data_IF_032508832447
#
_entry.id   IF_032508832447
#
_cell.length_a   1.000
_cell.length_b   1.000
_cell.length_c   1.000
_cell.angle_alpha   90.00
_cell.angle_beta   90.00
_cell.angle_gamma   90.00
#
_symmetry.space_group_name_H-M   'P 1'
#
loop_
_entity.id
_entity.type
_entity.pdbx_description
1 polymer ?
#
# COMPACT_ATOMS: atom_id res chain seq x y z
N UNK A 1 13.69 16.93 3.06
CA UNK A 1 12.64 17.91 3.52
C UNK A 1 11.50 16.39 3.10
N UNK A 2 11.08 16.16 4.35
CA UNK A 2 9.98 15.13 4.75
C UNK A 2 9.08 15.41 3.91
N UNK A 3 8.19 14.83 2.67
CA UNK A 3 7.07 14.84 2.33
C UNK A 3 5.44 14.65 2.93
N UNK A 4 4.90 15.69 2.89
CA UNK A 4 3.30 15.57 3.69
C UNK A 4 2.76 15.03 2.74
N UNK A 5 2.18 13.36 3.20
CA UNK A 5 1.50 12.28 2.65
C UNK A 5 0.34 12.53 3.22
N UNK A 6 -0.66 12.37 2.48
CA UNK A 6 -2.03 12.13 2.77
C UNK A 6 -1.91 11.07 4.42
N UNK A 7 -2.80 11.58 5.40
CA UNK A 7 -2.88 10.33 6.61
C UNK A 7 -4.00 9.57 6.32
N UNK A 8 -4.78 9.75 5.36
CA UNK A 8 -5.97 8.88 5.12
C UNK A 8 -5.90 7.89 3.98
N UNK A 9 -6.43 6.69 4.23
CA UNK A 9 -6.30 6.02 2.65
C UNK A 9 -6.87 6.37 1.61
N UNK A 10 -6.47 6.08 0.52
CA UNK A 10 -6.87 6.81 -0.48
C UNK A 10 -8.04 5.86 -1.48
N UNK A 11 -7.76 4.50 -1.26
CA UNK A 11 -8.88 3.35 -1.30
C UNK A 11 -10.34 3.47 -1.22
N UNK A 12 -11.03 3.58 -2.00
CA UNK A 12 -12.46 3.70 -1.94
C UNK A 12 -13.35 2.94 -0.74
N UNK A 13 -14.14 3.56 0.09
CA UNK A 13 -14.52 3.18 1.14
C UNK A 13 -13.87 2.82 2.39
N UNK A 14 -12.13 2.93 2.38
CA UNK A 14 -11.18 2.56 3.12
C UNK A 14 -11.13 3.51 4.42
N UNK A 15 -11.67 3.20 5.82
CA UNK A 15 -11.99 4.13 6.54
C UNK A 15 -10.36 4.31 7.66
N UNK A 16 -8.94 3.68 7.17
CA UNK A 16 -7.58 3.95 8.11
C UNK A 16 -7.23 5.16 7.57
N UNK A 17 -6.76 5.84 9.15
CA UNK A 17 -6.77 7.30 8.99
C UNK A 17 -7.44 8.04 9.43
N UNK A 18 -8.49 8.21 9.69
CA UNK A 18 -9.65 8.56 9.85
C UNK A 18 -9.57 8.26 11.46
N UNK A 19 -10.42 9.43 12.12
CA UNK A 19 -10.16 9.55 13.92
C UNK A 19 -11.55 7.84 14.05
N UNK A 20 -11.24 7.38 15.30
CA UNK A 20 -11.71 5.84 15.75
C UNK A 20 -10.85 4.85 14.94
N UNK A 21 -10.83 4.80 13.61
CA UNK A 21 -10.35 3.71 12.70
C UNK A 21 -9.03 3.32 13.63
N UNK A 22 -8.73 1.76 13.11
CA UNK A 22 -7.49 0.84 13.84
C UNK A 22 -6.46 1.77 13.10
N UNK A 23 -5.28 2.00 14.05
CA UNK A 23 -3.85 2.24 13.27
C UNK A 23 -3.64 0.97 11.98
N UNK A 24 -3.46 1.71 10.85
CA UNK A 24 -2.73 1.31 9.72
C UNK A 24 -1.56 1.42 9.03
N UNK A 25 -0.90 0.78 8.50
CA UNK A 25 0.33 1.74 8.21
C UNK A 25 0.21 1.75 6.88
N UNK A 26 0.52 3.37 6.62
CA UNK A 26 -0.14 3.95 5.26
C UNK A 26 1.48 4.21 4.46
N UNK A 27 1.05 3.42 3.14
CA UNK A 27 2.35 3.84 2.30
C UNK A 27 2.22 4.79 1.33
N UNK A 28 2.88 5.79 0.54
CA UNK A 28 2.73 6.79 -0.24
C UNK A 28 3.08 5.91 -1.30
N UNK A 29 1.69 6.97 -2.25
CA UNK A 29 2.05 6.72 -3.70
C UNK A 29 3.25 6.84 -4.53
N UNK A 30 3.62 5.87 -5.61
CA UNK A 30 4.96 6.19 -6.10
C UNK A 30 5.22 6.90 -6.71
N UNK A 31 6.23 7.60 -6.82
CA UNK A 31 7.06 8.94 -7.76
C UNK A 31 6.89 7.81 -9.19
N UNK A 32 7.00 6.94 -8.90
CA UNK A 32 7.00 6.16 -10.91
C UNK A 32 6.08 6.26 -11.14
N UNK A 33 5.86 7.08 -12.25
CA UNK A 33 4.51 7.01 -13.16
C UNK A 33 3.37 5.82 -13.44
N UNK A 34 4.78 5.08 -13.68
CA UNK A 34 4.06 3.91 -14.35
C UNK A 34 3.46 2.90 -12.99
N UNK A 35 4.05 2.77 -11.99
CA UNK A 35 3.68 2.10 -11.05
C UNK A 35 2.85 2.97 -10.69
N UNK A 36 2.58 3.74 -10.27
CA UNK A 36 1.46 5.04 -9.64
C UNK A 36 0.11 4.96 -10.82
N UNK A 37 0.21 4.89 -12.10
CA UNK A 37 -0.91 4.65 -13.45
C UNK A 37 -1.34 2.86 -12.42
N UNK A 38 -0.45 1.88 -12.19
CA UNK A 38 -1.06 0.39 -11.46
C UNK A 38 -1.42 0.91 -10.49
N UNK A 39 -1.17 1.31 -9.46
CA UNK A 39 -1.88 1.98 -8.21
C UNK A 39 -3.10 2.02 -8.58
N UNK A 40 -3.49 3.08 -9.68
CA UNK A 40 -4.33 4.43 -9.52
C UNK A 40 -5.70 3.30 -10.67
N UNK A 41 -5.63 2.15 -11.45
CA UNK A 41 -6.10 1.00 -12.02
C UNK A 41 -6.18 0.36 -10.73
N UNK A 42 -5.82 -0.46 -10.38
CA UNK A 42 -5.97 -1.66 -9.14
C UNK A 42 -7.18 -1.15 -7.75
N UNK A 43 -6.53 -0.03 -7.69
CA UNK A 43 -7.31 0.73 -6.95
C UNK A 43 -9.08 1.28 -7.13
N UNK A 44 -9.64 1.05 -8.51
CA UNK A 44 -10.97 1.94 -9.57
C UNK A 44 -11.53 2.57 -8.77
N UNK A 45 -10.78 3.91 -8.20
CA UNK A 45 -11.34 5.02 -7.81
C UNK A 45 -11.27 5.77 -9.02
N UNK A 46 -12.72 6.51 -9.54
CA UNK A 46 -12.83 7.13 -10.19
C UNK A 46 -13.05 9.07 -9.72
N UNK A 47 -13.53 9.28 -8.65
CA UNK A 47 -13.96 10.41 -8.48
C UNK A 47 -13.05 11.42 -7.98
N UNK A 48 -11.70 11.08 -7.87
CA UNK A 48 -10.25 11.77 -7.88
C UNK A 48 -8.95 10.82 -8.65
N UNK A 49 -7.83 11.55 -8.98
CA UNK A 49 -6.51 10.75 -9.24
C UNK A 49 -5.55 10.42 -8.32
N UNK A 50 -5.16 9.87 -8.32
CA UNK A 50 -3.68 8.94 -7.23
C UNK A 50 -2.91 9.97 -7.74
N UNK A 51 -2.50 10.75 -6.33
CA UNK A 51 -1.12 12.15 -6.68
C UNK A 51 0.23 11.92 -5.69
N UNK A 52 1.15 12.54 -6.24
CA UNK A 52 1.88 11.68 -4.99
C UNK A 52 2.46 11.65 -3.75
N UNK A 53 1.35 12.79 -3.38
CA UNK A 53 0.40 13.05 -2.10
C UNK A 53 -0.26 11.79 -1.39
N UNK A 54 -0.81 11.12 -2.29
CA UNK A 54 -1.60 10.38 -1.67
C UNK A 54 -0.76 8.89 -0.64
N UNK A 55 -2.28 8.16 -0.06
CA UNK A 55 -1.60 6.94 0.55
C UNK A 55 -2.41 6.25 0.63
N UNK A 56 -1.73 4.66 1.01
CA UNK A 56 -2.68 3.52 0.99
C UNK A 56 -2.11 2.50 1.67
N UNK A 57 -2.93 2.02 2.51
CA UNK A 57 -2.38 1.58 3.83
C UNK A 57 -2.15 0.31 3.51
N UNK A 58 -1.94 -0.86 4.67
CA UNK A 58 -1.70 -2.20 4.31
C UNK A 58 -2.46 -3.11 4.43
N UNK A 59 -4.12 -2.87 4.06
CA UNK A 59 -4.60 -3.61 3.94
C UNK A 59 -4.88 -3.85 2.41
N UNK A 60 -4.50 -2.86 1.57
CA UNK A 60 -4.81 -3.12 0.46
C UNK A 60 -3.69 -4.28 -0.33
N UNK A 61 -2.57 -4.38 0.21
CA UNK A 61 -1.28 -5.36 -0.37
C UNK A 61 -1.67 -6.50 0.28
N UNK A 62 -1.09 -7.38 -0.55
CA UNK A 62 -0.75 -9.05 0.36
C UNK A 62 0.09 -8.53 0.88
N UNK A 63 0.23 -9.31 2.43
CA UNK A 63 1.27 -9.51 3.64
C UNK A 63 2.83 -9.64 2.94
N UNK A 64 2.98 -10.09 2.08
CA UNK A 64 4.48 -11.04 1.63
C UNK A 64 4.96 -9.46 0.79
N UNK A 65 4.22 -8.71 0.33
CA UNK A 65 4.73 -7.60 -0.39
C UNK A 65 5.13 -6.22 0.98
N UNK A 66 4.99 -6.54 2.13
CA UNK A 66 5.12 -5.36 2.95
C UNK A 66 6.88 -6.10 3.91
N UNK A 67 7.63 -5.43 3.72
CA UNK A 67 8.73 -5.66 4.27
C UNK A 67 8.40 -4.78 5.69
N UNK A 68 8.37 -5.96 7.32
CA UNK A 68 8.42 -6.18 8.09
C UNK A 68 9.55 -5.96 8.89
N UNK A 69 10.83 -6.68 8.49
CA UNK A 69 11.90 -6.86 8.99
C UNK A 69 12.92 -6.68 8.06
N UNK A 70 13.94 -6.23 8.94
CA UNK A 70 15.36 -5.97 7.45
C UNK A 70 16.34 -7.63 7.72
N UNK A 71 16.27 -8.30 7.04
CA UNK A 71 17.20 -9.61 6.47
C UNK A 71 18.40 -9.12 6.65
N UNK A 72 19.53 -9.67 7.12
CA UNK A 72 20.94 -9.76 6.75
C UNK A 72 21.63 -11.23 7.30
N UNK A 73 22.66 -11.46 6.20
CA UNK A 73 23.27 -12.98 6.82
C UNK A 73 24.62 -11.92 7.22
N UNK A 74 24.90 -12.50 8.14
CA UNK A 74 26.46 -12.71 9.65
C UNK A 74 26.80 -13.55 9.79
N UNK A 75 28.27 -13.81 9.03
CA UNK A 75 28.64 -15.62 9.45
C UNK A 75 28.09 -16.16 9.32
N UNK A 76 27.08 -16.13 7.97
CA UNK A 76 26.38 -17.48 7.45
C UNK A 76 24.93 -17.11 8.25
N UNK A 77 24.79 -16.92 9.13
CA UNK A 77 23.36 -16.84 9.82
C UNK A 77 22.09 -15.41 9.36
N UNK A 78 21.43 -15.87 9.02
CA UNK A 78 20.06 -15.12 8.94
C UNK A 78 19.96 -14.53 10.66
N UNK A 79 20.08 -13.16 10.34
CA UNK A 79 19.39 -12.07 11.42
C UNK A 79 17.79 -11.07 10.91
N UNK A 80 17.37 -11.40 11.63
CA UNK A 80 16.18 -10.88 11.05
C UNK A 80 15.74 -9.52 12.03
N UNK A 81 15.71 -8.33 11.72
CA UNK A 81 15.43 -6.67 12.58
C UNK A 81 14.22 -6.11 12.24
N UNK A 82 13.21 -5.86 13.19
CA UNK A 82 12.10 -5.38 13.13
C UNK A 82 12.59 -4.06 12.20
N UNK A 83 11.39 -3.35 11.35
CA UNK A 83 11.45 -1.91 11.03
C UNK A 83 10.55 -1.53 11.54
N UNK A 84 11.38 -0.37 12.37
CA UNK A 84 10.05 0.65 13.19
C UNK A 84 9.07 1.32 12.14
N UNK A 85 8.88 1.21 10.93
CA UNK A 85 8.00 1.57 10.18
C UNK A 85 7.65 0.45 8.52
N UNK A 86 7.10 -0.48 8.65
CA UNK A 86 7.18 -1.37 7.28
C UNK A 86 7.27 -0.66 5.93
N UNK A 87 7.40 -1.07 5.46
CA UNK A 87 7.54 -0.44 3.79
C UNK A 87 7.14 -1.32 2.69
N UNK A 88 6.72 -0.98 1.65
CA UNK A 88 6.71 -2.06 0.20
C UNK A 88 8.11 -2.71 -0.46
N UNK A 89 7.56 -3.43 -1.10
CA UNK A 89 8.93 -3.85 -2.12
C UNK A 89 8.89 -3.19 -3.41
N UNK A 90 9.85 -2.96 -4.03
CA UNK A 90 9.59 -1.67 -5.39
C UNK A 90 8.78 -1.56 -6.15
N UNK A 91 8.56 -2.99 -6.31
CA UNK A 91 6.97 -3.33 -7.26
C UNK A 91 5.86 -3.11 -6.66
N UNK A 92 5.47 -3.26 -5.41
CA UNK A 92 3.99 -3.78 -4.92
C UNK A 92 3.27 -3.32 -5.52
N UNK A 93 1.91 -3.42 -5.79
CA UNK A 93 0.67 -2.96 -6.32
C UNK A 93 -0.41 -3.42 -5.13
N UNK A 94 -1.62 -2.53 -4.63
CA UNK A 94 -2.51 -3.16 -4.17
C UNK A 94 -3.62 -3.63 -4.87
N UNK A 95 -3.77 -4.79 -4.12
CA UNK A 95 -4.39 -6.08 -5.46
C UNK A 95 -5.53 -6.34 -4.54
N UNK A 96 -5.80 -5.51 -3.16
CA UNK A 96 -7.00 -6.50 -2.22
C UNK A 96 -7.71 -4.80 -1.88
N UNK A 97 -9.41 -5.09 -2.22
CA UNK A 97 -9.98 -4.26 -2.19
C UNK A 97 -10.88 -4.94 -1.15
N UNK A 98 -10.93 -4.98 0.24
CA UNK A 98 -12.02 -5.15 0.94
C UNK A 98 -13.06 -4.45 1.22
N UNK A 99 -14.39 -4.81 0.86
CA UNK A 99 -15.34 -3.70 0.67
C UNK A 99 -15.68 -2.97 -0.55
N UNK A 100 -15.02 -3.62 -1.69
CA UNK A 100 -15.91 -3.37 -3.16
C UNK A 100 -16.58 -4.08 -3.78
N UNK A 101 -17.70 -4.36 -2.76
CA UNK A 101 -18.69 -5.10 -3.15
C UNK A 101 -19.44 -4.72 -4.57
N UNK A 102 -18.49 -4.69 -5.68
CA UNK A 102 -19.46 -4.61 -7.15
C UNK A 102 -18.67 -5.38 -8.13
N UNK A 103 -18.83 -6.44 -8.33
CA UNK A 103 -18.06 -7.35 -9.03
C UNK A 103 -17.66 -6.93 -10.17
N UNK A 104 -16.14 -7.32 -9.93
CA UNK A 104 -15.80 -7.57 -11.32
C UNK A 104 -14.94 -9.46 -11.31
N UNK A 105 -14.94 -10.18 -11.46
CA UNK A 105 -14.87 -11.14 -11.80
C UNK A 105 -14.02 -10.98 -13.35
N UNK A 106 -13.10 -10.59 -13.20
CA UNK A 106 -12.01 -10.78 -14.59
C UNK A 106 -11.64 -12.50 -14.78
N UNK A 107 -12.18 -12.94 -15.25
CA UNK A 107 -12.07 -14.56 -15.55
C UNK A 107 -10.38 -14.19 -16.47
N UNK A 108 -9.99 -14.42 -15.90
CA UNK A 108 -8.20 -14.95 -16.89
C UNK A 108 -8.07 -15.90 -17.39
N UNK A 109 -8.52 -15.93 -18.95
CA UNK A 109 -7.88 -16.37 -19.81
C UNK A 109 -6.87 -17.35 -19.71
#
# INVERSE_FOLDING_TARGET
MKRRTDSHCFAPGCQSGYPGAPKASLFAAPRDDDLRRKWARNLRRADKPLTETSAVCEHHFEPRYILREYVHVINGTEVRIPRGKPSLVPDAVPTLLPGCSVYLSVVVP
#
